data_IF_511059045286
#
_entry.id   IF_511059045286
#
_cell.length_a   1.000
_cell.length_b   1.000
_cell.length_c   1.000
_cell.angle_alpha   90.00
_cell.angle_beta   90.00
_cell.angle_gamma   90.00
#
_symmetry.space_group_name_H-M   'P 1'
#
loop_
_entity.id
_entity.type
_entity.pdbx_description
1 polymer ?
#
# COMPACT_ATOMS: atom_id res chain seq x y z
N UNK A 1 -35.18 -6.22 34.73
CA UNK A 1 -33.28 -5.93 34.20
C UNK A 1 -32.89 -5.83 32.91
N UNK A 2 -32.71 -4.57 32.52
CA UNK A 2 -32.86 -4.30 31.71
C UNK A 2 -30.97 -5.24 30.85
N UNK A 3 -30.54 -5.48 30.73
CA UNK A 3 -29.04 -5.94 30.15
C UNK A 3 -29.09 -4.88 28.81
N UNK A 4 -28.84 -3.90 29.04
CA UNK A 4 -27.86 -3.11 27.80
C UNK A 4 -26.64 -3.71 27.31
N UNK A 5 -26.53 -4.55 26.09
CA UNK A 5 -25.56 -4.90 25.26
C UNK A 5 -25.21 -3.67 25.08
N UNK A 6 -24.22 -2.92 25.93
CA UNK A 6 -23.13 -1.97 25.48
C UNK A 6 -22.24 -2.87 24.66
N UNK A 7 -22.44 -3.33 22.74
CA UNK A 7 -21.73 -3.34 21.64
C UNK A 7 -20.36 -1.93 21.67
N UNK A 8 -19.15 -2.12 22.42
CA UNK A 8 -18.60 -0.98 22.28
C UNK A 8 -18.02 -1.35 21.14
N UNK A 9 -18.46 -0.61 19.49
CA UNK A 9 -18.18 -0.29 18.42
C UNK A 9 -16.95 0.15 18.60
N UNK A 10 -15.73 -0.83 17.95
CA UNK A 10 -14.15 0.14 18.27
C UNK A 10 -13.94 0.46 16.54
N UNK A 11 -13.83 2.11 17.13
CA UNK A 11 -13.33 2.65 16.16
C UNK A 11 -12.23 1.95 15.36
N UNK A 12 -12.09 1.66 14.04
CA UNK A 12 -10.72 1.13 13.37
C UNK A 12 -10.33 2.40 12.50
N UNK A 13 -9.29 2.83 12.56
CA UNK A 13 -8.86 4.05 11.77
C UNK A 13 -8.82 3.35 10.88
N UNK A 14 -8.63 4.06 9.74
CA UNK A 14 -8.52 4.10 8.28
C UNK A 14 -7.12 4.86 7.87
N UNK A 15 -6.69 4.47 7.15
CA UNK A 15 -4.98 5.00 6.17
C UNK A 15 -5.02 4.32 5.21
N UNK A 16 -5.53 4.49 3.87
CA UNK A 16 -5.28 3.40 2.95
C UNK A 16 -4.06 3.42 2.02
N UNK A 17 -3.59 2.93 1.70
CA UNK A 17 -2.27 2.48 0.92
C UNK A 17 -2.57 1.79 -0.26
N UNK A 18 -2.19 1.60 -1.58
CA UNK A 18 -2.42 0.96 -2.73
C UNK A 18 -0.81 1.29 -3.44
N UNK A 19 -0.16 -0.39 -3.79
CA UNK A 19 0.91 -0.64 -4.30
C UNK A 19 0.70 -1.45 -5.21
N UNK A 20 1.91 -1.67 -6.04
CA UNK A 20 1.93 -3.29 -6.87
C UNK A 20 3.56 -3.95 -6.27
N UNK A 21 3.23 -5.32 -6.37
CA UNK A 21 4.21 -5.92 -6.22
C UNK A 21 3.96 -7.49 -7.00
N UNK A 22 5.22 -8.16 -6.99
CA UNK A 22 4.79 -9.58 -7.43
C UNK A 22 4.78 -10.66 -6.48
N UNK A 23 4.03 -11.56 -7.12
CA UNK A 23 3.29 -12.84 -5.98
C UNK A 23 3.84 -13.75 -7.01
N UNK A 24 4.55 -14.82 -6.80
CA UNK A 24 5.10 -16.14 -7.63
C UNK A 24 5.03 -15.77 -9.29
N UNK A 25 6.04 -14.73 -9.51
CA UNK A 25 5.94 -14.02 -10.64
C UNK A 25 4.76 -13.24 -11.73
N UNK A 26 3.91 -12.92 -10.46
CA UNK A 26 2.46 -12.22 -11.49
C UNK A 26 2.53 -11.05 -10.59
N UNK A 27 2.24 -10.09 -11.07
CA UNK A 27 1.67 -8.85 -10.87
C UNK A 27 0.56 -8.95 -9.89
N UNK A 28 0.61 -7.78 -8.70
CA UNK A 28 -1.01 -8.00 -7.90
C UNK A 28 -0.63 -6.05 -7.90
N UNK A 29 -2.08 -6.00 -7.88
CA UNK A 29 -2.61 -4.70 -6.87
C UNK A 29 -3.16 -4.76 -5.85
N UNK A 30 -2.14 -4.35 -4.47
CA UNK A 30 -2.68 -4.47 -3.22
C UNK A 30 -3.28 -2.87 -2.83
N UNK A 31 -4.13 -2.89 -1.98
CA UNK A 31 -4.66 -2.06 -1.33
C UNK A 31 -4.80 -2.48 0.25
N UNK A 32 -4.38 -1.92 0.94
CA UNK A 32 -4.22 -2.14 2.14
C UNK A 32 -4.91 -1.10 3.39
N UNK A 33 -5.44 -1.16 4.48
CA UNK A 33 -5.21 -0.71 5.77
C UNK A 33 -3.83 -0.51 6.26
N UNK A 34 -3.36 0.72 6.34
CA UNK A 34 -1.80 1.06 7.03
C UNK A 34 -2.54 0.79 8.50
N UNK A 35 -3.17 1.83 8.76
CA UNK A 35 -3.49 2.20 10.21
C UNK A 35 -3.51 0.87 11.25
N UNK A 36 -3.96 0.04 10.70
CA UNK A 36 -4.01 -1.57 11.79
C UNK A 36 -2.35 -1.76 11.64
N UNK A 37 -1.63 -1.50 10.97
CA UNK A 37 -0.05 -1.79 12.03
C UNK A 37 0.18 -2.08 13.52
N UNK A 38 0.24 -0.66 13.79
CA UNK A 38 0.57 -0.66 15.27
C UNK A 38 -0.81 -1.03 16.39
N UNK A 39 -1.85 -1.55 15.69
CA UNK A 39 -3.06 -1.99 16.76
C UNK A 39 -3.13 -3.26 16.51
N UNK A 40 -3.18 -4.12 15.40
CA UNK A 40 -3.04 -5.46 15.17
C UNK A 40 -2.34 -6.37 15.94
N UNK A 41 -2.62 -7.61 16.00
CA UNK A 41 -4.01 -8.32 16.29
C UNK A 41 -5.47 -7.95 16.79
N UNK A 42 -6.23 -7.60 16.53
CA UNK A 42 -7.36 -7.01 17.32
C UNK A 42 -8.13 -8.08 18.39
N UNK A 43 -7.89 -7.71 19.41
CA UNK A 43 -8.54 -8.82 20.20
C UNK A 43 -10.09 -9.50 19.80
N UNK A 44 -10.53 -10.69 20.02
CA UNK A 44 -11.34 -11.56 19.67
C UNK A 44 -11.54 -11.26 18.31
N UNK A 45 -11.00 -10.83 16.99
CA UNK A 45 -10.84 -10.77 15.19
C UNK A 45 -9.73 -11.44 14.68
N UNK A 46 -10.05 -13.36 15.07
CA UNK A 46 -9.18 -14.20 15.09
C UNK A 46 -9.46 -15.09 13.54
N UNK A 47 -10.43 -14.48 12.97
CA UNK A 47 -10.97 -15.29 11.71
C UNK A 47 -10.80 -14.66 10.66
N UNK A 48 -9.93 -14.84 9.71
CA UNK A 48 -9.69 -14.20 8.53
C UNK A 48 -10.77 -14.83 7.37
N UNK A 49 -11.56 -13.77 6.92
CA UNK A 49 -12.01 -14.16 5.44
C UNK A 49 -11.51 -13.19 4.45
N UNK A 50 -11.40 -14.26 3.50
CA UNK A 50 -11.05 -14.54 1.87
C UNK A 50 -11.83 -14.32 0.71
N UNK A 51 -12.59 -13.43 0.51
CA UNK A 51 -13.59 -13.14 -0.29
C UNK A 51 -12.95 -13.07 -2.13
N UNK A 52 -13.08 -13.88 -2.92
CA UNK A 52 -12.67 -13.70 -4.11
C UNK A 52 -13.60 -13.47 -5.00
N UNK A 53 -13.79 -12.66 -5.96
CA UNK A 53 -14.39 -12.57 -7.34
C UNK A 53 -13.33 -12.99 -8.27
N UNK A 54 -14.09 -14.04 -9.28
CA UNK A 54 -13.08 -14.18 -10.15
C UNK A 54 -13.11 -13.45 -11.89
N UNK A 55 -12.55 -13.23 -12.32
CA UNK A 55 -12.92 -11.60 -13.37
C UNK A 55 -13.11 -12.34 -14.56
N UNK A 56 -14.26 -11.80 -15.35
CA UNK A 56 -14.72 -12.14 -16.63
C UNK A 56 -13.56 -12.36 -18.05
N UNK A 57 -12.83 -10.91 -17.80
CA UNK A 57 -11.91 -10.36 -18.79
C UNK A 57 -10.63 -10.12 -17.49
N UNK A 58 -9.59 -11.01 -18.01
CA UNK A 58 -8.26 -10.65 -17.65
C UNK A 58 -7.33 -10.18 -19.06
N UNK A 59 -5.83 -9.70 -18.33
CA UNK A 59 -5.10 -9.68 -19.22
C UNK A 59 -3.56 -11.34 -19.08
N UNK A 60 -3.04 -11.29 -20.41
CA UNK A 60 -2.07 -11.86 -20.21
C UNK A 60 -1.29 -12.51 -18.49
N UNK A 61 -1.18 -11.22 -17.69
CA UNK A 61 -0.79 -11.50 -16.39
C UNK A 61 -1.57 -11.63 -14.64
N UNK A 62 -2.84 -12.01 -15.36
CA UNK A 62 -3.72 -12.47 -14.66
C UNK A 62 -4.42 -10.81 -13.70
N UNK A 63 -4.41 -9.90 -14.36
CA UNK A 63 -4.73 -8.43 -13.78
C UNK A 63 -6.33 -8.66 -14.80
N UNK A 64 -7.49 -8.01 -14.30
CA UNK A 64 -8.24 -7.37 -15.03
C UNK A 64 -7.89 -6.54 -15.80
N UNK A 65 -8.85 -6.66 -17.53
CA UNK A 65 -8.82 -5.90 -18.04
C UNK A 65 -9.34 -4.48 -18.24
N UNK A 66 -8.85 -3.28 -19.01
CA UNK A 66 -9.70 -1.85 -18.67
C UNK A 66 -11.12 -2.33 -18.51
N UNK A 67 -11.80 -2.62 -19.36
CA UNK A 67 -13.38 -3.02 -19.53
C UNK A 67 -13.90 -3.82 -18.58
N UNK A 68 -13.17 -4.40 -17.31
CA UNK A 68 -13.48 -5.68 -16.58
C UNK A 68 -13.44 -4.25 -15.31
N UNK A 69 -12.54 -3.45 -15.16
CA UNK A 69 -12.47 -2.35 -14.00
C UNK A 69 -13.70 -1.76 -13.71
N UNK A 70 -14.71 -1.35 -14.67
CA UNK A 70 -16.00 -0.82 -13.98
C UNK A 70 -16.75 -1.51 -13.28
N UNK A 71 -16.84 -2.43 -13.78
CA UNK A 71 -18.00 -3.96 -12.99
C UNK A 71 -17.56 -4.05 -11.33
N UNK A 72 -16.30 -4.13 -11.52
CA UNK A 72 -15.33 -4.72 -10.56
C UNK A 72 -15.61 -3.54 -9.24
N UNK A 73 -15.48 -2.05 -9.39
CA UNK A 73 -15.56 -1.12 -8.42
C UNK A 73 -17.03 -1.14 -7.89
N UNK A 74 -18.32 -1.39 -9.27
CA UNK A 74 -19.16 -1.69 -8.59
C UNK A 74 -20.04 -2.97 -7.28
N UNK A 75 -18.71 -4.27 -7.79
CA UNK A 75 -18.88 -5.04 -6.56
C UNK A 75 -18.49 -4.72 -5.52
N UNK A 76 -16.64 -3.66 -5.88
CA UNK A 76 -16.38 -3.43 -4.72
C UNK A 76 -17.12 -2.60 -3.37
N UNK A 77 -17.88 -1.59 -3.61
CA UNK A 77 -19.28 -0.61 -3.30
C UNK A 77 -20.28 -1.50 -3.21
N UNK A 78 -20.40 -2.73 -3.60
CA UNK A 78 -21.44 -3.41 -3.13
C UNK A 78 -21.11 -4.32 -1.63
N UNK A 79 -20.14 -4.93 -1.66
CA UNK A 79 -18.83 -5.47 -0.97
C UNK A 79 -18.61 -4.97 0.67
N UNK A 80 -18.56 -3.23 0.57
CA UNK A 80 -18.23 -2.60 1.10
C UNK A 80 -19.69 -1.84 2.17
N UNK A 81 -20.58 -1.93 1.45
CA UNK A 81 -22.27 -2.21 2.05
C UNK A 81 -22.52 -3.32 3.08
N UNK A 82 -21.95 -4.49 2.24
CA UNK A 82 -22.25 -5.59 3.14
C UNK A 82 -21.45 -5.84 4.21
N UNK A 83 -20.28 -5.63 3.89
CA UNK A 83 -19.23 -5.35 5.17
C UNK A 83 -19.26 -4.56 6.59
N UNK A 84 -20.18 -3.21 6.16
CA UNK A 84 -20.68 -2.30 7.20
C UNK A 84 -21.78 -2.62 7.91
N UNK A 85 -22.71 -4.01 7.51
CA UNK A 85 -23.97 -4.86 8.12
C UNK A 85 -23.45 -5.60 9.16
N UNK A 86 -22.01 -6.08 9.11
CA UNK A 86 -21.14 -7.37 10.00
C UNK A 86 -20.27 -6.64 10.86
N UNK A 87 -19.53 -7.02 12.16
CA UNK A 87 -19.03 -6.90 13.00
C UNK A 87 -17.46 -7.53 12.44
N UNK A 88 -16.60 -6.38 11.48
CA UNK A 88 -15.65 -7.17 10.48
C UNK A 88 -14.60 -5.77 11.14
N UNK A 89 -13.50 -6.25 10.52
CA UNK A 89 -12.60 -5.34 10.04
C UNK A 89 -12.38 -5.21 9.23
N UNK A 90 -12.05 -4.32 7.87
CA UNK A 90 -11.45 -4.57 6.49
C UNK A 90 -10.26 -4.48 6.27
N UNK A 91 -9.11 -5.78 6.16
CA UNK A 91 -7.97 -5.24 5.87
C UNK A 91 -7.48 -4.51 4.81
N UNK A 92 -8.05 -5.13 3.32
CA UNK A 92 -7.87 -4.54 2.86
C UNK A 92 -8.00 -5.46 1.22
N UNK A 93 -7.45 -5.54 -0.06
CA UNK A 93 -8.15 -6.06 -1.29
C UNK A 93 -6.70 -6.61 -2.16
N UNK A 94 -6.95 -7.55 -2.90
CA UNK A 94 -5.66 -7.38 -3.61
C UNK A 94 -6.24 -8.37 -5.39
N UNK A 95 -6.11 -7.17 -5.73
CA UNK A 95 -5.94 -8.01 -7.88
C UNK A 95 -4.72 -8.91 -7.87
N UNK A 96 -5.08 -10.05 -8.12
CA UNK A 96 -4.04 -11.31 -7.80
C UNK A 96 -4.45 -12.49 -9.16
N UNK A 97 -3.89 -12.87 -9.83
CA UNK A 97 -4.48 -14.21 -10.48
C UNK A 97 -5.56 -14.56 -10.34
N UNK A 98 -5.83 -13.79 -11.64
CA UNK A 98 -7.31 -13.85 -12.19
C UNK A 98 -8.78 -13.37 -11.29
N UNK A 99 -8.29 -12.49 -10.21
CA UNK A 99 -9.31 -12.42 -9.47
C UNK A 99 -9.14 -11.23 -8.49
N UNK A 100 -10.28 -10.73 -7.58
CA UNK A 100 -10.32 -9.69 -6.61
C UNK A 100 -10.54 -10.50 -5.84
N UNK A 101 -9.46 -10.02 -4.73
CA UNK A 101 -9.84 -10.39 -3.33
C UNK A 101 -10.08 -10.09 -2.55
N UNK A 102 -11.40 -10.08 -1.37
CA UNK A 102 -11.80 -8.84 -0.34
C UNK A 102 -10.91 -9.49 0.69
N UNK A 103 -9.78 -8.87 2.05
CA UNK A 103 -9.52 -9.28 3.19
C UNK A 103 -9.79 -9.04 4.39
N UNK A 104 -10.96 -9.50 4.94
CA UNK A 104 -11.28 -8.91 6.24
C UNK A 104 -11.34 -9.88 7.56
N UNK A 105 -11.53 -9.59 8.70
CA UNK A 105 -11.20 -10.17 10.09
C UNK A 105 -12.54 -10.01 10.47
N UNK A 106 -12.91 -11.53 11.25
CA UNK A 106 -14.55 -10.82 12.11
C UNK A 106 -14.15 -12.82 13.33
N UNK A 107 -15.04 -11.74 14.27
CA UNK A 107 -15.24 -12.74 15.38
C UNK A 107 -15.91 -14.10 15.55
N UNK A 108 -16.97 -14.38 14.42
CA UNK A 108 -17.33 -14.99 13.92
C UNK A 108 -17.45 -15.49 12.76
N UNK A 109 -17.16 -16.53 11.97
CA UNK A 109 -17.32 -16.88 10.62
C UNK A 109 -18.79 -17.66 9.70
N UNK A 110 -19.72 -17.78 10.72
CA UNK A 110 -20.64 -18.14 10.30
C UNK A 110 -21.62 -17.46 9.63
N UNK A 111 -22.36 -17.76 8.69
CA UNK A 111 -23.21 -17.59 7.44
C UNK A 111 -22.49 -16.15 7.25
N UNK A 112 -21.14 -16.18 7.15
CA UNK A 112 -20.05 -15.11 6.18
C UNK A 112 -20.47 -15.13 4.55
N UNK A 113 -20.72 -16.94 4.44
CA UNK A 113 -20.36 -17.03 2.78
C UNK A 113 -21.99 -16.92 2.20
N UNK A 114 -23.05 -17.31 3.32
CA UNK A 114 -24.10 -16.94 2.86
C UNK A 114 -24.27 -15.12 2.52
N UNK A 115 -24.17 -14.45 3.90
CA UNK A 115 -23.73 -12.92 3.59
C UNK A 115 -23.81 -12.11 2.31
N UNK A 116 -22.17 -12.67 1.86
CA UNK A 116 -21.14 -11.89 1.02
C UNK A 116 -21.66 -13.00 -0.29
N UNK A 117 -21.79 -13.80 -0.59
CA UNK A 117 -21.84 -14.32 -1.76
C UNK A 117 -23.44 -14.55 -2.46
N UNK A 118 -24.27 -14.89 -1.64
CA UNK A 118 -25.53 -14.95 -1.62
C UNK A 118 -26.16 -13.39 -2.62
N UNK A 119 -25.67 -12.37 -2.04
CA UNK A 119 -26.18 -11.10 -2.48
C UNK A 119 -25.38 -10.29 -3.01
N UNK A 120 -24.42 -10.87 -3.02
CA UNK A 120 -23.31 -10.50 -4.11
C UNK A 120 -24.39 -10.80 -5.42
N UNK A 121 -23.96 -12.71 -5.71
CA UNK A 121 -25.12 -12.69 -7.10
C UNK A 121 -25.88 -12.79 -7.35
N UNK A 122 -26.61 -12.46 -6.51
CA UNK A 122 -28.11 -11.52 -6.98
C UNK A 122 -27.81 -10.23 -8.05
N UNK A 123 -26.81 -9.27 -7.14
CA UNK A 123 -26.88 -7.99 -8.02
C UNK A 123 -25.75 -8.43 -9.45
N UNK A 124 -25.04 -9.46 -8.99
CA UNK A 124 -23.98 -9.64 -10.13
C UNK A 124 -23.92 -11.05 -10.45
N UNK A 125 -24.60 -11.17 -11.18
CA UNK A 125 -25.06 -13.18 -11.20
C UNK A 125 -23.90 -14.07 -11.98
N UNK A 126 -23.30 -12.95 -13.28
CA UNK A 126 -22.39 -13.11 -14.08
C UNK A 126 -21.10 -13.84 -13.33
N UNK A 127 -20.57 -13.67 -12.20
CA UNK A 127 -19.33 -13.77 -11.55
C UNK A 127 -19.45 -14.92 -10.53
N UNK A 128 -18.52 -15.52 -10.55
CA UNK A 128 -18.01 -16.68 -10.04
C UNK A 128 -17.45 -16.12 -8.82
N UNK A 129 -17.77 -16.36 -7.54
CA UNK A 129 -17.07 -16.16 -6.28
C UNK A 129 -16.81 -17.61 -5.25
N UNK A 130 -15.81 -17.37 -4.60
CA UNK A 130 -15.05 -18.23 -3.24
C UNK A 130 -14.94 -17.55 -2.66
N UNK A 131 -15.10 -17.94 -1.37
CA UNK A 131 -15.10 -17.97 0.16
C UNK A 131 -14.04 -18.77 1.01
N UNK A 132 -13.02 -18.14 2.00
CA UNK A 132 -12.20 -19.32 2.86
C UNK A 132 -12.37 -18.67 3.93
N UNK A 133 -12.48 -19.42 4.93
CA UNK A 133 -12.17 -18.93 6.69
C UNK A 133 -11.18 -19.72 7.06
N UNK A 134 -9.77 -18.98 7.64
CA UNK A 134 -8.83 -19.31 8.43
C UNK A 134 -8.63 -18.95 9.91
N UNK A 135 -8.73 -19.82 10.23
CA UNK A 135 -7.78 -19.32 11.95
C UNK A 135 -6.85 -18.12 11.86
N UNK A 136 -6.48 -17.17 12.51
CA UNK A 136 -5.58 -16.08 12.58
C UNK A 136 -5.39 -15.10 13.16
N UNK A 137 -5.16 -15.67 14.32
CA UNK A 137 -5.10 -15.14 15.44
C UNK A 137 -3.69 -14.08 15.74
N UNK A 138 -2.60 -14.64 15.09
CA UNK A 138 -1.76 -13.03 14.63
C UNK A 138 -2.09 -12.34 13.55
N UNK A 139 -2.74 -12.61 12.81
CA UNK A 139 -3.17 -11.89 11.94
C UNK A 139 -1.97 -11.97 10.79
N UNK A 140 -1.39 -12.88 10.71
CA UNK A 140 -0.09 -13.33 9.42
C UNK A 140 -0.29 -12.90 8.34
N UNK A 141 -1.94 -13.04 7.42
CA UNK A 141 -1.84 -12.72 6.33
C UNK A 141 -2.10 -11.08 6.03
N UNK A 142 -2.12 -10.50 7.23
CA UNK A 142 -2.36 -8.95 7.45
C UNK A 142 -0.81 -8.87 7.17
N UNK A 143 -0.30 -9.15 8.35
CA UNK A 143 1.62 -8.49 7.84
C UNK A 143 2.46 -9.30 7.01
N UNK A 144 2.15 -10.39 6.52
CA UNK A 144 3.03 -11.18 5.50
C UNK A 144 2.74 -10.99 3.51
N UNK A 145 1.05 -10.72 4.00
CA UNK A 145 1.00 -10.84 2.76
C UNK A 145 0.33 -9.24 1.92
N UNK A 146 -0.47 -8.53 2.76
CA UNK A 146 -1.11 -7.60 2.74
C UNK A 146 -0.53 -6.51 2.81
N UNK A 147 0.30 -6.16 3.96
CA UNK A 147 0.97 -4.86 4.63
C UNK A 147 2.48 -4.79 2.88
N UNK A 148 2.66 -3.49 3.11
CA UNK A 148 3.66 -3.91 2.39
C UNK A 148 5.42 -3.65 2.76
N UNK A 149 6.05 -4.54 1.47
CA UNK A 149 7.20 -4.59 2.25
C UNK A 149 8.31 -2.50 2.04
N UNK A 150 9.38 -2.45 1.97
CA UNK A 150 9.96 -1.19 2.03
C UNK A 150 9.73 -0.64 0.51
N UNK A 151 9.63 -1.29 -0.36
CA UNK A 151 9.64 -0.78 -1.41
C UNK A 151 7.92 -0.80 -1.80
N UNK A 152 7.05 -1.24 -1.74
CA UNK A 152 5.86 -1.44 -1.64
C UNK A 152 5.50 0.19 -0.60
N UNK A 153 6.25 0.37 0.38
CA UNK A 153 6.51 1.37 1.25
C UNK A 153 6.35 2.82 0.59
N UNK A 154 7.48 2.60 -0.05
CA UNK A 154 8.06 3.55 -0.76
C UNK A 154 7.29 4.23 -1.97
N UNK A 155 6.88 3.22 -2.37
CA UNK A 155 5.62 3.28 -4.08
C UNK A 155 4.26 4.04 -3.57
N UNK A 156 3.68 3.53 -2.27
CA UNK A 156 2.42 4.75 -1.22
C UNK A 156 3.22 5.49 -1.57
N UNK A 157 4.32 6.35 -0.74
CA UNK A 157 4.71 7.75 -0.72
C UNK A 157 4.88 7.66 -1.72
N UNK A 158 5.54 7.47 -2.47
CA UNK A 158 5.53 8.28 -3.99
C UNK A 158 4.57 8.65 -4.82
N UNK A 159 3.80 7.67 -4.84
CA UNK A 159 2.55 8.13 -5.07
C UNK A 159 1.32 8.94 -4.54
N UNK A 160 1.33 9.35 -3.69
CA UNK A 160 1.25 10.44 -2.94
C UNK A 160 1.45 11.17 -3.27
N UNK A 161 2.96 11.88 -3.09
CA UNK A 161 3.34 13.17 -4.03
C UNK A 161 3.33 13.40 -5.82
N UNK A 162 3.18 11.73 -6.79
CA UNK A 162 2.77 11.90 -7.81
C UNK A 162 1.16 12.54 -8.28
N UNK A 163 0.28 12.28 -7.05
CA UNK A 163 -1.04 12.74 -7.46
C UNK A 163 -1.12 14.21 -6.73
N UNK A 164 -0.45 14.43 -5.91
CA UNK A 164 -0.16 15.79 -5.68
C UNK A 164 0.04 16.21 -7.07
N UNK A 165 1.21 16.60 -7.12
CA UNK A 165 1.66 16.92 -8.42
C UNK A 165 0.77 17.20 -9.59
N UNK A 166 0.08 15.93 -10.26
CA UNK A 166 -1.25 15.40 -10.85
C UNK A 166 -2.34 16.99 -10.77
N UNK A 167 -2.47 16.82 -9.19
CA UNK A 167 -3.29 18.02 -8.94
C UNK A 167 -3.43 19.40 -9.49
N UNK A 168 -1.90 19.66 -9.72
CA UNK A 168 -1.67 21.16 -9.93
C UNK A 168 -1.52 21.21 -11.49
N UNK A 169 -1.83 20.20 -11.93
CA UNK A 169 -1.37 19.92 -13.87
C UNK A 169 0.04 19.65 -14.08
N UNK A 170 0.64 19.51 -13.20
CA UNK A 170 2.27 18.73 -13.62
C UNK A 170 2.11 17.85 -14.70
N UNK A 171 2.91 18.23 -15.53
CA UNK A 171 3.38 17.38 -16.66
C UNK A 171 4.97 16.44 -16.30
N UNK A 172 4.23 15.22 -15.69
CA UNK A 172 5.36 14.56 -14.88
C UNK A 172 6.79 13.65 -15.73
N UNK A 173 6.28 14.07 -17.06
CA UNK A 173 7.40 13.00 -18.25
C UNK A 173 8.34 14.50 -18.30
N UNK A 174 8.14 15.84 -17.73
CA UNK A 174 9.05 17.10 -18.10
C UNK A 174 10.05 16.82 -16.80
N UNK A 175 11.50 17.08 -17.28
CA UNK A 175 12.72 16.80 -17.14
C UNK A 175 12.70 18.15 -15.75
N UNK A 176 12.71 17.87 -14.57
CA UNK A 176 13.37 18.75 -13.23
C UNK A 176 14.41 18.44 -12.44
N UNK A 177 14.66 19.44 -11.41
CA UNK A 177 15.48 19.00 -10.24
C UNK A 177 14.36 18.28 -9.95
N UNK A 178 15.07 16.81 -8.88
CA UNK A 178 14.34 16.46 -7.59
C UNK A 178 15.33 16.33 -6.94
N UNK A 179 14.81 16.82 -5.82
CA UNK A 179 15.41 16.47 -4.39
C UNK A 179 15.15 15.41 -3.37
N UNK A 180 16.43 14.70 -3.08
CA UNK A 180 16.16 13.35 -2.07
C UNK A 180 16.75 13.42 -0.77
N UNK A 181 15.61 13.43 0.48
CA UNK A 181 16.46 13.09 1.72
C UNK A 181 16.72 11.96 2.26
N UNK A 182 17.60 11.93 2.84
CA UNK A 182 18.22 10.65 3.68
C UNK A 182 18.91 11.26 5.06
N UNK A 183 19.01 10.31 5.63
CA UNK A 183 19.00 10.28 6.89
C UNK A 183 20.25 9.18 7.40
N UNK A 184 21.62 9.82 8.02
CA UNK A 184 22.63 8.06 8.33
C UNK A 184 22.70 8.75 9.82
N UNK A 185 23.42 7.62 10.32
CA UNK A 185 23.51 7.22 11.65
C UNK A 185 25.07 8.33 12.32
N UNK A 186 26.19 8.66 11.30
CA UNK A 186 27.00 9.74 11.28
C UNK A 186 27.86 9.78 9.92
N UNK A 187 28.72 11.19 9.91
CA UNK A 187 29.36 11.49 9.06
C UNK A 187 30.02 10.70 8.11
N UNK A 188 30.49 9.75 8.59
CA UNK A 188 31.17 8.84 7.69
C UNK A 188 30.67 8.15 6.81
N UNK A 189 29.01 7.40 7.55
CA UNK A 189 28.28 6.72 6.26
C UNK A 189 27.51 7.73 5.11
N UNK A 190 26.89 8.96 6.31
CA UNK A 190 26.81 9.69 4.72
C UNK A 190 28.17 9.94 3.96
N UNK A 191 28.77 10.14 4.33
CA UNK A 191 29.92 10.74 3.31
C UNK A 191 29.81 9.54 2.30
N UNK A 192 30.33 7.97 2.80
CA UNK A 192 29.96 6.74 1.56
C UNK A 192 29.42 6.81 0.92
N UNK A 193 27.86 7.14 1.77
CA UNK A 193 27.03 7.15 0.79
C UNK A 193 26.93 8.11 -0.87
N UNK A 194 27.43 9.58 -0.32
CA UNK A 194 27.43 10.47 -1.63
C UNK A 194 28.49 10.16 -2.48
N UNK A 195 29.73 9.70 -1.97
CA UNK A 195 30.59 9.45 -2.81
C UNK A 195 30.27 8.09 -4.14
N UNK A 196 29.35 7.49 -3.58
CA UNK A 196 28.25 6.86 -4.50
C UNK A 196 27.65 7.24 -5.13
N UNK A 197 26.75 8.38 -4.70
CA UNK A 197 25.19 8.78 -5.80
C UNK A 197 25.94 9.78 -6.21
N UNK A 198 27.59 10.36 -6.19
CA UNK A 198 27.83 11.42 -7.20
C UNK A 198 28.65 11.00 -8.29
N UNK A 199 29.02 9.69 -8.33
CA UNK A 199 29.17 8.63 -9.53
C UNK A 199 28.18 8.95 -10.73
N UNK A 200 26.47 8.67 -10.07
CA UNK A 200 25.51 8.74 -10.55
C UNK A 200 25.38 9.88 -11.23
N UNK A 201 25.57 11.23 -10.57
CA UNK A 201 25.19 12.23 -10.87
C UNK A 201 24.32 12.91 -10.01
N UNK A 202 24.07 12.16 -9.08
CA UNK A 202 23.86 13.55 -7.60
C UNK A 202 24.45 14.65 -7.22
N UNK A 203 24.06 15.46 -6.23
CA UNK A 203 24.87 16.52 -5.95
C UNK A 203 24.28 16.84 -4.70
N UNK A 204 25.12 16.85 -3.87
CA UNK A 204 24.50 17.31 -2.47
C UNK A 204 24.28 18.77 -2.59
N UNK A 205 22.83 18.79 -1.70
CA UNK A 205 22.58 20.48 -2.07
C UNK A 205 22.68 21.04 -1.00
N UNK A 206 21.75 20.05 0.52
CA UNK A 206 21.59 20.17 1.99
C UNK A 206 22.45 19.02 2.55
N UNK A 207 23.15 19.26 4.03
CA UNK A 207 23.56 18.94 4.88
C UNK A 207 23.54 19.34 6.22
N UNK A 208 23.06 18.85 7.08
CA UNK A 208 22.68 18.96 8.44
C UNK A 208 22.89 17.96 9.64
N UNK A 209 23.26 18.15 10.84
CA UNK A 209 23.39 17.14 12.22
C UNK A 209 22.41 17.97 13.10
N UNK A 210 21.48 17.12 13.13
CA UNK A 210 20.93 16.93 14.59
C UNK A 210 20.97 16.54 15.79
N UNK A 211 21.29 16.59 16.39
CA UNK A 211 22.12 16.17 18.11
C UNK A 211 20.90 15.18 18.20
N UNK A 212 20.43 14.10 18.97
CA UNK A 212 20.08 13.32 20.05
C UNK A 212 18.67 12.57 19.05
N UNK A 213 18.87 12.42 17.59
CA UNK A 213 18.01 11.45 17.03
C UNK A 213 19.01 10.41 16.80
N UNK A 214 18.48 9.13 16.38
CA UNK A 214 18.98 7.64 16.52
C UNK A 214 19.78 7.92 14.91
N UNK A 215 19.57 8.77 13.51
CA UNK A 215 20.07 9.69 12.49
C UNK A 215 19.91 10.72 12.32
N UNK A 216 21.11 11.05 12.95
CA UNK A 216 21.20 12.60 12.86
C UNK A 216 21.75 13.42 11.92
N UNK A 217 22.22 12.76 10.87
CA UNK A 217 23.09 13.38 9.53
C UNK A 217 21.69 13.55 8.33
N UNK A 218 21.12 14.51 8.48
CA UNK A 218 20.66 14.82 7.19
C UNK A 218 21.05 14.71 6.17
N UNK A 219 21.20 14.24 5.06
CA UNK A 219 21.78 14.88 3.62
C UNK A 219 20.73 15.01 2.37
N UNK A 220 20.30 16.29 1.82
CA UNK A 220 19.74 16.52 0.53
C UNK A 220 20.51 15.46 -0.79
N UNK A 221 20.06 15.27 -1.60
CA UNK A 221 20.52 14.93 -2.80
C UNK A 221 20.02 15.36 -3.79
N UNK A 222 20.19 15.88 -5.13
CA UNK A 222 20.11 16.34 -6.47
C UNK A 222 19.94 15.76 -7.80
N UNK A 223 19.29 15.43 -8.62
CA UNK A 223 19.69 14.99 -9.74
C UNK A 223 18.58 15.75 -10.92
N UNK A 224 18.55 16.08 -11.91
CA UNK A 224 17.89 16.38 -12.93
C UNK A 224 16.97 15.03 -13.51
N UNK A 225 15.81 14.50 -13.07
CA UNK A 225 15.06 13.21 -13.41
C UNK A 225 13.53 14.08 -14.31
N UNK A 226 13.23 12.41 -14.53
CA UNK A 226 11.68 13.14 -14.68
C UNK A 226 11.18 12.05 -13.89
N UNK A 227 9.97 12.88 -13.60
CA UNK A 227 8.72 11.97 -12.15
C UNK A 227 7.90 10.88 -12.51
N UNK A 228 7.92 10.82 -13.91
CA UNK A 228 7.10 9.33 -14.21
C UNK A 228 8.27 7.88 -13.42
N UNK A 229 9.79 8.34 -13.54
CA UNK A 229 10.65 7.23 -13.10
C UNK A 229 10.98 7.20 -12.15
N UNK A 230 9.92 8.11 -11.11
CA UNK A 230 10.54 8.07 -9.36
C UNK A 230 10.59 6.69 -8.59
N UNK A 231 9.54 5.85 -9.11
CA UNK A 231 9.69 4.70 -8.46
C UNK A 231 11.08 3.94 -8.52
N UNK A 232 11.64 3.63 -9.52
CA UNK A 232 12.59 3.14 -9.92
C UNK A 232 14.59 3.74 -8.94
N UNK A 233 14.07 5.34 -9.14
CA UNK A 233 14.90 6.33 -8.94
C UNK A 233 15.09 6.26 -6.99
N UNK A 234 13.59 6.08 -6.58
CA UNK A 234 13.70 6.11 -5.13
C UNK A 234 14.06 4.72 -4.30
N UNK A 235 13.75 3.44 -5.23
CA UNK A 235 13.92 2.33 -4.94
C UNK A 235 15.54 1.95 -4.92
N UNK A 236 15.99 2.44 -5.67
CA UNK A 236 17.32 2.41 -5.70
C UNK A 236 18.44 3.35 -4.57
N UNK A 237 18.11 3.94 -4.65
CA UNK A 237 18.84 5.12 -3.01
C UNK A 237 17.98 4.60 -2.02
N UNK A 238 17.09 4.29 -1.78
CA UNK A 238 16.77 2.96 -0.18
C UNK A 238 17.81 2.12 -0.39
N UNK A 239 18.01 1.22 -1.71
CA UNK A 239 18.43 0.23 -1.00
C UNK A 239 20.28 1.02 -1.43
N UNK A 240 20.94 1.90 -1.94
CA UNK A 240 21.78 2.62 -1.70
C UNK A 240 22.48 2.82 0.11
N UNK A 241 21.14 3.95 0.69
CA UNK A 241 20.93 4.43 1.55
C UNK A 241 21.11 3.32 2.97
N UNK A 242 20.30 2.08 2.78
CA UNK A 242 20.68 1.03 3.53
C UNK A 242 21.28 -0.06 3.74
N UNK A 243 22.02 0.00 2.75
CA UNK A 243 23.79 -0.39 2.59
C UNK A 243 24.95 -0.03 3.64
N UNK A 244 24.43 1.64 3.86
CA UNK A 244 25.49 2.48 4.56
C UNK A 244 24.84 2.24 5.75
N UNK A 245 23.97 1.75 6.26
CA UNK A 245 22.94 1.85 7.25
C UNK A 245 22.24 3.30 7.13
N UNK A 246 21.79 3.97 6.68
CA UNK A 246 21.00 5.20 6.60
C UNK A 246 19.85 4.75 6.00
N UNK A 247 18.71 6.04 5.86
CA UNK A 247 17.04 5.75 5.61
C UNK A 247 16.81 6.66 4.89
N UNK A 248 16.24 6.13 3.62
CA UNK A 248 15.27 7.03 3.01
C UNK A 248 14.14 7.65 3.23
N UNK A 249 14.29 9.46 3.18
CA UNK A 249 12.91 9.48 3.94
C UNK A 249 11.73 9.98 3.04
N UNK A 250 12.27 10.29 1.95
CA UNK A 250 11.60 10.63 0.68
C UNK A 250 11.77 11.98 -0.18
N UNK A 251 11.02 12.57 -1.07
CA UNK A 251 11.54 13.44 -1.52
C UNK A 251 10.59 14.51 -1.98
N UNK A 252 11.13 15.50 -2.73
CA UNK A 252 10.43 16.86 -3.15
C UNK A 252 10.93 17.41 -4.98
N UNK A 253 9.90 18.02 -5.53
CA UNK A 253 9.76 18.42 -6.96
C UNK A 253 9.31 19.79 -7.06
N UNK A 254 9.67 20.49 -7.84
CA UNK A 254 8.63 21.99 -8.06
C UNK A 254 8.07 21.59 -9.18
N UNK A 255 6.77 21.71 -9.02
CA UNK A 255 6.03 21.79 -10.36
C UNK A 255 6.15 22.21 -11.56
N UNK A 256 6.35 21.60 -12.76
CA UNK A 256 6.84 21.67 -14.12
C UNK A 256 5.53 21.47 -14.82
N UNK A 257 5.27 23.02 -15.57
CA UNK A 257 3.81 22.68 -16.33
C UNK A 257 4.44 22.87 -17.80
N UNK A 258 3.72 22.58 -18.82
CA UNK A 258 3.97 22.94 -20.20
C UNK A 258 4.50 24.29 -20.80
#
# INVERSE_FOLDING_TARGET
MNTQNNSTHIEIPENWGMYMQRIDGKPSVTRVNLALYDSAPYSGYQYRIQLAVYYKNQTESGLPTAEENPQLWEIEDAFVELLKQVDAIDAGLMKWNNRLNFFFYVKKPEGMEAKFIDNLKQQFPDYEYKLWVDEDKAWECYFETLYPDKYGMQEIKNNQVLNALLKHNDNLEKERQIDHYLFFKDEETAHFFLETVEKEGFKETAHRTDEGEELPVMTCISRVDIADDIHDITWHLLDIAESFGGDYDGWESPIATD
#
